data_IF_547823021163
#
_entry.id   IF_547823021163
#
_cell.length_a   1.000
_cell.length_b   1.000
_cell.length_c   1.000
_cell.angle_alpha   90.00
_cell.angle_beta   90.00
_cell.angle_gamma   90.00
#
_symmetry.space_group_name_H-M   'P 1'
#
loop_
_entity.id
_entity.type
_entity.pdbx_description
1 polymer ?
#
# COMPACT_ATOMS: atom_id res chain seq x y z
N UNK A 1 -7.86 -3.48 23.10
CA UNK A 1 -8.66 -3.97 21.73
C UNK A 1 -8.13 -3.50 20.06
N UNK A 2 -7.52 -4.31 19.59
CA UNK A 2 -7.57 -3.95 17.99
C UNK A 2 -8.63 -4.38 17.08
N UNK A 3 -8.95 -3.36 16.43
CA UNK A 3 -9.83 -3.65 15.16
C UNK A 3 -9.79 -3.27 14.55
N UNK A 4 -10.25 -4.05 12.95
CA UNK A 4 -10.03 -3.54 11.64
C UNK A 4 -11.00 -3.16 11.13
N UNK A 5 -10.55 -1.99 10.29
CA UNK A 5 -11.45 -1.12 9.42
C UNK A 5 -11.25 -1.89 8.29
N UNK A 6 -12.47 -1.97 7.47
CA UNK A 6 -12.55 -2.84 5.85
C UNK A 6 -13.50 -1.86 5.54
N UNK A 7 -13.40 -1.87 4.00
CA UNK A 7 -14.39 -1.42 2.75
C UNK A 7 -13.79 -1.89 1.61
N UNK A 8 -15.01 -1.57 0.93
CA UNK A 8 -15.17 -2.15 0.01
C UNK A 8 -14.48 -1.27 -1.70
N UNK A 9 -14.21 -1.82 -2.31
CA UNK A 9 -13.49 -1.24 -3.60
C UNK A 9 -14.19 -1.62 -4.85
N UNK A 10 -15.13 -1.11 -5.19
CA UNK A 10 -16.29 -1.01 -6.15
C UNK A 10 -17.11 0.30 -7.07
N UNK A 11 -17.23 0.38 -7.95
CA UNK A 11 -17.78 1.16 -9.25
C UNK A 11 -16.75 2.01 -9.19
N UNK A 12 -17.22 3.30 -10.25
CA UNK A 12 -16.34 4.04 -10.93
C UNK A 12 -15.60 5.40 -10.06
N UNK A 13 -15.71 5.40 -8.73
CA UNK A 13 -14.81 6.19 -8.19
C UNK A 13 -13.58 5.17 -7.34
N UNK A 14 -13.73 3.66 -7.50
CA UNK A 14 -12.44 2.73 -7.36
C UNK A 14 -11.11 3.04 -6.67
N UNK A 15 -11.23 3.78 -7.52
CA UNK A 15 -9.40 4.07 -8.12
C UNK A 15 -8.73 5.33 -7.05
N UNK A 16 -9.98 6.65 -7.02
CA UNK A 16 -9.85 7.62 -6.65
C UNK A 16 -10.35 7.03 -5.04
N UNK A 17 -10.79 6.27 -4.46
CA UNK A 17 -11.25 6.11 -3.41
C UNK A 17 -9.63 5.00 -2.99
N UNK A 18 -9.53 3.98 -3.25
CA UNK A 18 -7.86 3.46 -3.30
C UNK A 18 -6.96 4.39 -2.91
N UNK A 19 -6.60 5.27 -3.75
CA UNK A 19 -5.65 6.34 -4.03
C UNK A 19 -5.51 7.12 -2.61
N UNK A 20 -6.68 7.69 -2.04
CA UNK A 20 -6.96 8.38 -1.09
C UNK A 20 -6.74 7.59 -0.06
N UNK A 21 -7.25 6.33 0.60
CA UNK A 21 -7.33 5.69 1.76
C UNK A 21 -5.66 4.58 1.76
N UNK A 22 -5.24 4.43 0.54
CA UNK A 22 -3.98 3.99 0.56
C UNK A 22 -2.86 5.39 1.50
N UNK A 23 -3.28 6.41 1.29
CA UNK A 23 -2.29 7.39 1.44
C UNK A 23 -2.47 7.32 2.98
N UNK A 24 -3.69 7.11 3.65
CA UNK A 24 -4.08 7.24 4.64
C UNK A 24 -3.57 5.97 5.68
N UNK A 25 -2.41 4.76 5.16
CA UNK A 25 -2.55 3.82 5.65
C UNK A 25 -3.55 2.54 5.64
N UNK A 26 -4.40 2.48 5.05
CA UNK A 26 -5.37 0.88 4.34
C UNK A 26 -4.42 0.25 3.16
N UNK A 27 -4.54 -1.14 3.37
CA UNK A 27 -3.94 -1.39 2.73
C UNK A 27 -4.94 -2.61 2.33
N UNK A 28 -4.62 -2.85 0.33
CA UNK A 28 -5.70 -3.54 -0.65
C UNK A 28 -5.43 -5.11 -0.72
N UNK A 29 -6.61 -5.92 -0.30
CA UNK A 29 -6.49 -7.43 -1.09
C UNK A 29 -7.87 -7.33 -1.97
N UNK A 30 -7.37 -7.43 -3.26
CA UNK A 30 -8.78 -7.88 -3.94
C UNK A 30 -9.03 -6.50 -4.16
N UNK A 31 -11.01 -6.58 -4.12
CA UNK A 31 -11.72 -5.73 -4.26
C UNK A 31 -11.97 -4.68 -2.62
N UNK A 32 -11.43 -5.14 -1.48
CA UNK A 32 -10.90 -4.37 0.04
C UNK A 32 -10.12 -4.04 0.23
N UNK A 33 -10.33 -2.74 0.83
CA UNK A 33 -8.99 -2.19 2.00
C UNK A 33 -9.56 -2.61 3.26
N UNK A 34 -8.43 -2.59 3.77
CA UNK A 34 -8.38 -2.49 5.42
C UNK A 34 -7.83 -1.74 5.81
N UNK A 35 -7.53 -1.62 7.32
CA UNK A 35 -6.25 -0.63 8.08
C UNK A 35 -6.63 -1.37 9.70
N UNK A 36 -5.75 -1.51 10.55
CA UNK A 36 -6.14 -2.01 11.33
C UNK A 36 -6.27 -0.55 12.21
N UNK A 37 -6.87 -0.71 13.49
CA UNK A 37 -6.95 0.59 14.24
C UNK A 37 -7.38 0.00 15.88
N UNK A 38 -6.04 0.52 16.62
CA UNK A 38 -6.03 0.48 17.96
C UNK A 38 -6.17 2.00 18.42
N UNK A 39 -7.45 2.34 19.50
CA UNK A 39 -7.49 3.67 20.05
C UNK A 39 -6.47 4.11 20.74
N UNK A 40 -4.95 3.22 21.30
CA UNK A 40 -3.88 3.75 21.89
C UNK A 40 -2.44 3.18 21.53
N UNK A 41 -2.93 2.49 20.24
CA UNK A 41 -1.54 2.55 19.30
C UNK A 41 -1.28 3.29 17.72
N UNK A 42 -0.60 3.83 17.78
CA UNK A 42 -0.29 4.40 15.93
C UNK A 42 1.38 3.39 15.93
N UNK A 43 1.33 2.74 16.07
CA UNK A 43 2.51 1.57 15.84
C UNK A 43 1.87 1.37 13.88
N UNK A 44 0.95 1.15 13.94
CA UNK A 44 -0.01 0.44 12.45
C UNK A 44 0.32 1.69 11.39
N UNK A 45 1.62 1.09 10.89
CA UNK A 45 2.19 2.22 9.76
C UNK A 45 2.27 1.75 8.50
N UNK A 46 1.68 2.37 7.43
CA UNK A 46 1.82 1.93 6.62
C UNK A 46 3.32 1.69 5.77
N UNK A 47 3.95 0.70 5.32
CA UNK A 47 5.36 0.65 4.92
C UNK A 47 5.29 1.05 3.59
N UNK A 48 6.39 2.27 3.26
CA UNK A 48 6.97 2.76 2.08
C UNK A 48 8.00 2.45 1.51
N UNK A 49 8.58 1.88 0.68
CA UNK A 49 9.47 1.43 0.36
C UNK A 49 10.04 2.89 -0.59
N UNK A 50 11.43 3.01 -0.25
CA UNK A 50 12.20 4.64 -0.76
C UNK A 50 12.69 3.93 -1.76
N UNK A 51 12.07 4.23 -3.12
CA UNK A 51 12.15 4.30 -4.49
C UNK A 51 13.96 4.60 -5.12
N UNK A 52 13.39 6.11 -4.34
CA UNK A 52 14.48 7.05 -5.06
C UNK A 52 15.32 6.91 -4.66
N UNK A 53 16.05 5.63 -3.88
CA UNK A 53 17.03 5.65 -2.90
C UNK A 53 17.68 4.03 -3.56
N UNK A 54 16.30 3.24 -4.35
CA UNK A 54 17.46 2.10 -5.23
C UNK A 54 17.59 2.27 -6.28
N UNK A 55 19.08 1.37 -6.52
CA UNK A 55 20.45 1.59 -7.22
C UNK A 55 20.75 -0.34 -7.46
N UNK A 56 20.41 -0.15 -8.96
CA UNK A 56 20.26 -1.45 -9.45
C UNK A 56 21.60 -1.92 -9.47
N UNK A 57 21.62 -3.07 -9.38
CA UNK A 57 23.19 -3.79 -9.06
C UNK A 57 23.19 -4.56 -10.72
N UNK A 58 24.74 -5.03 -10.87
CA UNK A 58 25.34 -5.56 -11.97
C UNK A 58 24.58 -6.36 -13.03
N UNK A 59 23.85 -7.33 -12.00
CA UNK A 59 23.15 -8.23 -12.52
C UNK A 59 21.64 -7.67 -13.25
N UNK A 60 20.88 -6.59 -11.93
CA UNK A 60 19.89 -5.57 -12.53
C UNK A 60 19.72 -5.41 -13.56
N UNK A 61 20.92 -4.38 -13.30
CA UNK A 61 21.12 -3.33 -15.15
C UNK A 61 20.84 -4.50 -16.33
N UNK A 62 21.87 -5.82 -16.28
CA UNK A 62 21.57 -6.51 -17.43
C UNK A 62 20.09 -6.85 -17.51
N UNK A 63 19.45 -7.58 -17.06
CA UNK A 63 18.17 -7.77 -16.76
C UNK A 63 17.34 -6.73 -17.17
N UNK A 64 17.23 -5.53 -16.47
CA UNK A 64 16.88 -4.44 -17.64
C UNK A 64 17.37 -4.31 -18.91
N UNK A 65 18.24 -4.24 -19.20
CA UNK A 65 18.44 -3.87 -20.75
C UNK A 65 18.35 -5.04 -21.73
N UNK A 66 17.99 -6.47 -21.46
CA UNK A 66 17.16 -7.43 -22.36
C UNK A 66 15.58 -7.12 -22.27
N UNK A 67 15.26 -6.78 -21.05
CA UNK A 67 13.59 -6.97 -21.53
C UNK A 67 13.29 -5.58 -21.95
#
# INVERSE_FOLDING_TARGET
MERKLFTALQGDSATKLNDSLSKQGFRRSQNVLYRPSCAECSACMSARIRVADFVPTKSQRRVLKRN
#
